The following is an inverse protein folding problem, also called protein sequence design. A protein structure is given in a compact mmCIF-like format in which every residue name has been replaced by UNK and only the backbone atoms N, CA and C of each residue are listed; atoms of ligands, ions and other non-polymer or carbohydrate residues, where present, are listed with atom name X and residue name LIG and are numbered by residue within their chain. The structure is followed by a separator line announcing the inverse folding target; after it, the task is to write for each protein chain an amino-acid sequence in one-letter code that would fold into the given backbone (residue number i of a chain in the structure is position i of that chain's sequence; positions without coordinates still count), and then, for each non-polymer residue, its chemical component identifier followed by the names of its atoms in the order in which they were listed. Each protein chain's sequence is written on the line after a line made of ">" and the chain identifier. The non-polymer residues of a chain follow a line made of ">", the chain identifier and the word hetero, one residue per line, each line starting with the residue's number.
data_IF_821860355466
#
_entry.id   IF_821860355466
#
_cell.length_a   1.000
_cell.length_b   1.000
_cell.length_c   1.000
_cell.angle_alpha   90.00
_cell.angle_beta   90.00
_cell.angle_gamma   90.00
#
_symmetry.space_group_name_H-M   'P 1'
#
loop_
_entity.id
_entity.type
_entity.pdbx_description
1 polymer ?
#
# COMPACT_ATOMS: atom_id res chain seq x y z
N UNK A 1 -42.65 4.70 10.17
CA UNK A 1 -42.68 4.00 9.21
C UNK A 1 -40.89 4.72 8.82
N UNK A 2 -39.98 4.16 8.78
CA UNK A 2 -38.70 4.13 8.54
C UNK A 2 -38.57 3.31 7.29
N UNK A 3 -38.01 4.17 5.85
CA UNK A 3 -37.75 3.27 4.62
C UNK A 3 -36.85 1.85 4.65
N UNK A 4 -37.40 1.04 4.45
CA UNK A 4 -36.20 -0.05 4.48
C UNK A 4 -35.11 -0.11 2.95
N UNK A 5 -34.64 -0.35 3.16
CA UNK A 5 -32.75 -0.52 2.10
C UNK A 5 -33.34 -1.98 1.36
N UNK A 6 -33.22 -1.55 0.06
CA UNK A 6 -33.93 -2.64 -0.82
C UNK A 6 -32.54 -3.23 -1.46
N UNK A 7 -31.66 -4.44 -0.99
CA UNK A 7 -31.02 -4.96 -1.46
C UNK A 7 -31.12 -6.33 -0.46
N UNK A 8 -31.95 -6.47 0.05
CA UNK A 8 -32.33 -8.31 0.74
C UNK A 8 -33.70 -8.35 0.38
N UNK A 9 -34.15 -8.74 -1.01
CA UNK A 9 -34.92 -9.80 -1.50
C UNK A 9 -34.20 -10.91 -2.65
N UNK A 10 -33.75 -12.24 -2.05
CA UNK A 10 -33.83 -12.97 -2.98
C UNK A 10 -32.72 -14.33 -2.23
N UNK A 11 -33.67 -14.59 -0.78
CA UNK A 11 -32.95 -15.80 -0.70
C UNK A 11 -34.43 -16.72 -0.83
N UNK A 12 -34.47 -17.66 -1.57
CA UNK A 12 -34.69 -18.58 -1.52
C UNK A 12 -33.69 -19.98 -2.01
N UNK A 13 -33.94 -20.97 -0.70
CA UNK A 13 -33.19 -21.95 -0.94
C UNK A 13 -33.42 -22.56 -2.09
N UNK A 14 -32.29 -23.69 -2.56
CA UNK A 14 -32.62 -24.72 -3.18
C UNK A 14 -31.07 -25.66 -2.48
N UNK A 15 -32.25 -26.46 -1.12
CA UNK A 15 -31.47 -27.63 -1.36
C UNK A 15 -30.63 -28.35 -2.32
N UNK A 16 -29.38 -28.97 -2.85
CA UNK A 16 -28.72 -29.82 -3.13
C UNK A 16 -28.17 -30.67 -2.48
N UNK A 17 -28.59 -31.88 -2.30
CA UNK A 17 -27.99 -33.13 -1.41
C UNK A 17 -26.74 -33.48 -2.27
N UNK A 18 -25.82 -33.36 -2.25
CA UNK A 18 -24.50 -34.43 -2.36
C UNK A 18 -23.76 -33.62 -1.16
N UNK A 19 -23.13 -34.68 -0.32
CA UNK A 19 -22.10 -34.42 0.57
C UNK A 19 -20.68 -33.76 -0.37
N UNK A 20 -20.17 -32.67 -0.10
CA UNK A 20 -18.91 -32.65 -0.45
C UNK A 20 -18.76 -31.37 -0.04
N UNK A 21 -17.37 -31.36 0.79
CA UNK A 21 -16.99 -29.84 1.49
C UNK A 21 -16.62 -28.50 0.82
N UNK A 22 -17.53 -27.66 0.69
CA UNK A 22 -17.35 -26.58 -0.09
C UNK A 22 -16.62 -25.49 0.76
N UNK A 23 -15.24 -25.73 0.20
CA UNK A 23 -14.22 -24.82 0.10
C UNK A 23 -14.78 -23.26 -0.71
N UNK A 24 -15.11 -22.64 0.35
CA UNK A 24 -14.84 -21.39 -0.56
C UNK A 24 -13.57 -20.64 -0.92
N UNK A 25 -13.30 -21.05 -1.70
CA UNK A 25 -11.56 -20.41 -2.32
C UNK A 25 -11.41 -19.03 -2.86
N UNK A 26 -11.00 -18.21 -1.92
CA UNK A 26 -11.06 -16.70 -2.37
C UNK A 26 -10.11 -16.52 -3.22
N UNK A 27 -10.13 -15.67 -4.40
CA UNK A 27 -8.88 -14.87 -5.05
C UNK A 27 -8.70 -13.72 -5.27
N UNK A 28 -7.88 -12.85 -4.68
CA UNK A 28 -8.00 -11.54 -4.14
C UNK A 28 -6.98 -10.59 -6.00
N UNK A 29 -7.96 -10.47 -6.60
CA UNK A 29 -7.90 -9.99 -7.99
C UNK A 29 -7.77 -8.13 -7.74
N UNK A 30 -6.99 -7.67 -7.40
CA UNK A 30 -7.47 -6.43 -7.05
C UNK A 30 -7.48 -5.15 -7.86
N UNK A 31 -8.90 -5.49 -8.32
CA UNK A 31 -9.32 -4.65 -10.13
C UNK A 31 -9.20 -3.31 -9.58
N UNK A 32 -8.95 -2.51 -10.51
CA UNK A 32 -9.44 -0.68 -10.11
C UNK A 32 -11.00 -0.58 -8.88
N UNK A 33 -11.43 -1.06 -8.26
CA UNK A 33 -12.73 -1.34 -7.80
C UNK A 33 -12.66 -1.59 -6.52
N UNK A 34 -11.75 -1.23 -6.01
CA UNK A 34 -12.21 -0.67 -4.46
C UNK A 34 -12.64 -0.09 -4.11
N UNK A 35 -14.12 0.37 -3.41
CA UNK A 35 -14.62 1.49 -3.65
C UNK A 35 -15.16 2.15 -2.47
N UNK A 36 -15.47 1.32 -1.52
CA UNK A 36 -15.45 1.65 -0.04
C UNK A 36 -15.24 0.73 0.66
N UNK A 37 -14.51 1.53 2.08
CA UNK A 37 -14.84 0.95 3.45
C UNK A 37 -13.72 0.86 4.23
N UNK A 38 -13.92 0.92 5.69
CA UNK A 38 -12.85 1.18 6.91
C UNK A 38 -12.32 0.31 7.46
N UNK A 39 -12.72 -1.28 7.16
CA UNK A 39 -12.49 -2.27 7.84
C UNK A 39 -11.35 -3.34 7.38
N UNK A 40 -10.15 -2.74 6.62
CA UNK A 40 -9.11 -3.87 6.03
C UNK A 40 -8.12 -3.47 6.77
N UNK A 41 -7.91 -3.66 8.40
CA UNK A 41 -7.06 -3.65 8.87
C UNK A 41 -6.80 -5.17 9.42
N UNK A 42 -7.67 -6.22 9.54
CA UNK A 42 -7.13 -6.88 10.21
C UNK A 42 -7.58 -8.46 9.74
N UNK A 43 -7.46 -8.65 8.31
CA UNK A 43 -7.69 -10.12 7.84
C UNK A 43 -6.44 -11.19 7.19
N UNK A 44 -5.57 -10.12 7.33
CA UNK A 44 -4.04 -10.73 7.08
C UNK A 44 -3.52 -11.13 8.55
N UNK A 45 -3.09 -12.36 8.76
CA UNK A 45 -2.17 -12.87 10.41
C UNK A 45 -1.18 -11.99 10.94
N UNK A 46 -1.43 -11.04 10.95
CA UNK A 46 -0.49 -9.90 11.32
C UNK A 46 -0.87 -9.18 12.72
N UNK A 47 0.65 -9.15 13.63
CA UNK A 47 0.36 -8.21 14.52
C UNK A 47 0.91 -7.25 14.03
N UNK A 48 0.13 -5.99 13.91
CA UNK A 48 0.11 -4.50 13.78
C UNK A 48 0.66 -3.94 14.94
N UNK A 49 2.06 -3.88 14.82
CA UNK A 49 2.81 -3.54 15.84
C UNK A 49 2.53 -1.78 15.53
N UNK A 50 2.24 -1.09 16.10
CA UNK A 50 2.83 0.47 16.45
C UNK A 50 4.51 0.68 16.77
N UNK A 51 4.97 0.68 15.71
CA UNK A 51 6.24 0.94 15.92
C UNK A 51 6.41 2.35 14.87
N UNK A 52 6.93 3.32 15.34
CA UNK A 52 7.81 3.89 14.47
C UNK A 52 8.90 4.00 13.74
N UNK A 53 8.42 4.24 12.21
CA UNK A 53 9.78 3.91 11.47
C UNK A 53 10.73 5.36 11.61
N UNK A 54 12.17 5.27 12.31
CA UNK A 54 12.84 6.35 13.21
C UNK A 54 13.51 6.30 12.09
N UNK A 55 14.17 7.56 11.43
CA UNK A 55 15.11 7.92 10.99
C UNK A 55 16.59 8.44 12.05
N UNK A 56 16.89 7.61 12.16
CA UNK A 56 18.08 8.16 13.13
C UNK A 56 19.19 8.80 12.58
N UNK A 57 19.66 8.50 11.76
CA UNK A 57 21.28 8.57 10.79
C UNK A 57 21.04 10.28 10.20
N UNK A 58 21.37 11.13 10.61
CA UNK A 58 22.22 12.22 10.02
C UNK A 58 23.20 12.38 9.08
N UNK A 59 23.77 11.30 8.95
CA UNK A 59 25.10 10.68 8.14
C UNK A 59 24.58 10.59 6.40
N UNK A 60 23.39 10.41 6.45
CA UNK A 60 22.76 10.20 4.52
C UNK A 60 21.76 11.24 4.77
N UNK A 61 22.30 12.86 4.33
CA UNK A 61 21.48 14.09 3.91
C UNK A 61 21.88 14.45 2.82
N UNK A 62 21.27 14.57 1.85
CA UNK A 62 21.09 14.67 0.72
C UNK A 62 21.62 16.44 0.90
N UNK A 63 22.50 17.42 0.33
CA UNK A 63 22.72 18.75 -0.03
C UNK A 63 21.84 19.29 -0.16
N UNK A 64 21.30 20.68 0.53
CA UNK A 64 20.22 21.44 0.24
C UNK A 64 18.81 20.43 0.16
N UNK A 65 19.07 19.27 0.81
CA UNK A 65 17.21 18.44 0.52
C UNK A 65 16.07 19.21 0.57
N UNK A 66 16.00 20.12 1.58
CA UNK A 66 14.69 20.81 2.30
C UNK A 66 14.55 21.56 1.07
N UNK A 67 15.56 22.17 0.47
CA UNK A 67 14.83 23.03 -0.96
C UNK A 67 14.50 22.78 -1.78
N UNK A 68 15.70 21.40 -2.10
CA UNK A 68 15.47 20.12 -3.07
C UNK A 68 13.86 19.77 -3.37
N UNK A 69 13.18 19.48 -2.44
CA UNK A 69 12.36 18.86 -1.98
C UNK A 69 11.21 19.63 -2.06
N UNK A 70 11.07 20.98 -1.32
CA UNK A 70 10.72 21.91 -2.17
C UNK A 70 10.22 22.48 -3.42
N UNK A 71 11.48 22.37 -4.11
CA UNK A 71 11.41 22.64 -5.60
C UNK A 71 10.59 21.95 -6.77
N UNK A 72 10.91 19.99 -5.89
CA UNK A 72 10.08 19.13 -6.31
C UNK A 72 8.63 19.17 -6.49
N UNK A 73 7.96 19.39 -4.80
CA UNK A 73 6.98 20.00 -4.78
C UNK A 73 6.15 21.12 -5.57
N UNK A 74 7.04 22.08 -5.60
CA UNK A 74 7.00 23.54 -6.79
C UNK A 74 6.52 23.05 -8.37
N UNK A 75 7.16 22.34 -8.83
CA UNK A 75 7.57 21.49 -9.82
C UNK A 75 6.28 20.57 -10.17
N UNK A 76 5.41 19.87 -9.27
CA UNK A 76 4.69 18.99 -9.39
C UNK A 76 3.66 19.53 -9.33
N UNK A 77 3.35 20.94 -8.65
CA UNK A 77 2.14 21.60 -8.56
C UNK A 77 2.29 22.81 -9.57
N UNK A 78 3.08 23.62 -10.03
CA UNK A 78 2.87 24.36 -10.71
C UNK A 78 3.36 24.78 -11.95
N UNK A 79 4.36 23.74 -12.05
CA UNK A 79 5.14 24.10 -13.37
C UNK A 79 5.47 22.95 -14.12
N UNK A 80 4.76 21.65 -13.90
CA UNK A 80 4.69 21.13 -14.53
C UNK A 80 3.99 20.69 -16.26
N UNK A 81 3.15 21.29 -15.99
CA UNK A 81 1.55 21.73 -17.02
C UNK A 81 1.91 23.17 -17.26
N UNK A 82 1.29 23.75 -18.50
CA UNK A 82 0.98 24.81 -18.58
C UNK A 82 -0.88 24.91 -18.17
N UNK A 83 -1.09 23.92 -17.37
CA UNK A 83 -2.35 23.96 -16.61
C UNK A 83 -2.48 24.49 -15.42
N UNK A 84 -3.39 25.91 -15.35
CA UNK A 84 -3.42 26.59 -14.19
C UNK A 84 -3.88 25.80 -12.38
N UNK A 85 -4.22 24.79 -12.61
CA UNK A 85 -4.39 24.16 -11.55
C UNK A 85 -4.38 22.20 -11.99
N UNK A 86 -2.65 21.71 -12.04
CA UNK A 86 -2.72 20.35 -12.76
C UNK A 86 -3.62 19.27 -11.45
N UNK A 87 -4.68 18.51 -12.08
CA UNK A 87 -5.16 17.24 -11.42
C UNK A 87 -4.25 16.83 -10.11
N UNK A 88 -4.70 15.14 -9.51
CA UNK A 88 -4.06 14.74 -8.76
C UNK A 88 -3.54 13.92 -9.55
N UNK A 89 -4.47 13.15 -10.64
CA UNK A 89 -3.88 12.14 -11.81
C UNK A 89 -2.63 12.92 -12.27
N UNK A 90 -2.23 13.81 -12.17
CA UNK A 90 -0.88 14.46 -12.81
C UNK A 90 0.06 14.46 -11.80
N UNK A 91 -0.29 15.58 -10.68
CA UNK A 91 0.85 16.16 -10.07
C UNK A 91 1.57 14.91 -8.85
N UNK A 92 0.39 14.20 -8.37
CA UNK A 92 0.76 13.01 -7.79
C UNK A 92 1.79 11.85 -8.05
N UNK A 93 1.61 11.44 -9.21
CA UNK A 93 2.82 10.40 -10.23
C UNK A 93 3.88 11.42 -10.05
N UNK A 94 3.78 12.56 -10.95
CA UNK A 94 5.02 13.38 -11.27
C UNK A 94 5.93 13.83 -9.97
N UNK A 95 5.30 14.16 -8.70
CA UNK A 95 6.19 14.18 -7.31
C UNK A 95 6.75 12.74 -6.81
N UNK A 96 6.20 11.99 -7.18
CA UNK A 96 7.00 10.77 -6.50
C UNK A 96 7.95 10.33 -7.65
N UNK A 97 8.13 10.98 -8.93
CA UNK A 97 9.38 10.20 -9.60
C UNK A 97 10.24 11.63 -9.36
N UNK A 98 9.79 13.21 -9.21
CA UNK A 98 10.66 13.95 -8.58
C UNK A 98 11.31 13.29 -7.31
N UNK A 99 10.78 13.25 -6.60
CA UNK A 99 11.12 12.28 -5.12
C UNK A 99 12.39 11.17 -4.91
N UNK A 100 11.71 10.37 -6.16
CA UNK A 100 12.71 9.15 -6.11
C UNK A 100 14.12 9.65 -7.10
N UNK A 101 13.86 10.35 -7.81
CA UNK A 101 15.26 11.36 -8.71
C UNK A 101 16.33 11.82 -7.90
N UNK A 102 15.60 12.35 -6.49
CA UNK A 102 16.28 12.88 -4.99
C UNK A 102 16.92 11.93 -4.67
N UNK A 103 16.01 10.97 -4.24
CA UNK A 103 16.46 9.68 -3.65
C UNK A 103 17.95 8.98 -4.32
N UNK A 104 17.58 8.71 -5.48
CA UNK A 104 18.56 8.21 -6.54
C UNK A 104 19.91 9.27 -6.90
N UNK A 105 20.46 10.75 -6.24
CA UNK A 105 21.51 11.05 -6.32
C UNK A 105 22.11 10.67 -5.22
N UNK A 106 22.23 9.88 -4.17
CA UNK A 106 22.83 9.21 -3.47
C UNK A 106 23.09 8.30 -3.61
N UNK A 107 23.48 7.89 -5.22
CA UNK A 107 24.07 6.26 -6.12
C UNK A 107 25.56 6.63 -5.57
N UNK A 108 25.70 7.84 -6.16
CA UNK A 108 26.83 8.20 -6.02
C UNK A 108 27.91 8.03 -4.29
N UNK A 109 26.85 8.13 -3.22
CA UNK A 109 27.68 7.75 -2.43
C UNK A 109 27.17 6.31 -1.51
N UNK A 110 26.13 5.63 -2.61
CA UNK A 110 25.80 4.48 -1.80
C UNK A 110 25.43 3.50 -3.47
N UNK A 111 26.87 3.06 -4.20
CA UNK A 111 26.96 2.34 -5.39
C UNK A 111 25.72 1.49 -5.48
N UNK A 112 25.72 0.57 -4.12
CA UNK A 112 24.43 -0.88 -4.23
C UNK A 112 23.00 -0.01 -4.38
N UNK A 113 22.77 1.17 -4.91
CA UNK A 113 21.82 1.37 -5.40
C UNK A 113 21.85 1.13 -6.72
N UNK A 114 22.82 1.11 -7.53
CA UNK A 114 22.77 0.82 -8.83
C UNK A 114 22.42 -0.83 -9.38
N UNK A 115 22.02 -1.63 -8.06
CA UNK A 115 21.29 -2.83 -8.37
C UNK A 115 20.23 -2.74 -7.83
N UNK A 116 19.42 -1.98 -8.27
CA UNK A 116 17.96 -1.72 -8.01
C UNK A 116 17.25 -1.04 -9.33
N UNK A 117 16.06 -1.07 -9.61
CA UNK A 117 15.21 -0.71 -10.68
C UNK A 117 14.07 -0.22 -10.37
N UNK A 118 13.12 0.68 -11.20
CA UNK A 118 12.14 1.01 -10.40
C UNK A 118 11.55 0.18 -12.02
N UNK A 119 10.56 -0.51 -11.69
CA UNK A 119 9.33 -1.20 -12.11
C UNK A 119 7.59 -0.39 -12.11
N UNK A 120 7.35 0.03 -13.95
CA UNK A 120 6.51 0.44 -13.63
C UNK A 120 5.58 -0.61 -14.28
N UNK A 121 4.46 -0.89 -13.85
CA UNK A 121 3.29 -1.61 -14.98
C UNK A 121 2.95 -2.96 -14.84
N UNK A 122 3.82 -3.50 -13.94
CA UNK A 122 4.15 -4.64 -13.32
C UNK A 122 2.59 -5.59 -12.92
N UNK A 123 2.64 -6.93 -13.06
CA UNK A 123 0.85 -7.69 -12.48
C UNK A 123 1.38 -8.67 -11.63
N UNK A 124 0.47 -8.37 -11.03
CA UNK A 124 1.50 -9.88 -9.61
C UNK A 124 0.29 -10.35 -9.54
N UNK A 125 0.05 -11.72 -9.02
CA UNK A 125 -0.91 -12.35 -8.62
C UNK A 125 -0.46 -13.25 -7.07
N UNK A 126 -0.83 -13.58 -6.04
CA UNK A 126 -0.77 -14.25 -4.94
C UNK A 126 -2.38 -14.94 -4.37
N UNK A 127 -1.99 -16.88 -4.57
CA UNK A 127 -3.06 -17.39 -3.83
C UNK A 127 -2.56 -17.88 -1.89
N UNK A 128 -3.84 -17.81 -1.71
CA UNK A 128 -3.79 -18.49 -0.46
C UNK A 128 -5.17 -18.70 0.26
N UNK A 129 -5.29 -19.74 1.07
CA UNK A 129 -6.45 -19.88 1.57
C UNK A 129 -6.38 -19.44 3.21
N UNK A 130 -7.93 -19.72 3.62
CA UNK A 130 -8.29 -19.47 4.94
C UNK A 130 -9.13 -19.75 5.14
N UNK A 131 -9.22 -20.63 6.36
CA UNK A 131 -10.69 -21.15 6.68
C UNK A 131 -11.21 -19.77 7.71
N UNK A 132 -12.69 -19.82 7.06
CA UNK A 132 -13.23 -19.08 8.04
C UNK A 132 -14.45 -19.75 9.11
N UNK A 133 -14.24 -21.15 8.85
CA UNK A 133 -15.71 -21.89 9.81
C UNK A 133 -14.49 -21.85 11.53
N UNK A 134 -13.03 -21.88 11.52
CA UNK A 134 -12.64 -22.22 12.30
C UNK A 134 -12.59 -20.64 13.58
N UNK A 135 -12.95 -19.24 12.92
CA UNK A 135 -12.64 -18.21 13.67
C UNK A 135 -13.81 -18.40 15.21
N UNK A 136 -14.65 -19.56 15.31
CA UNK A 136 -15.79 -19.06 16.55
C UNK A 136 -14.59 -19.18 17.84
N UNK A 137 -13.56 -19.65 18.11
CA UNK A 137 -13.04 -19.98 19.48
C UNK A 137 -11.34 -19.08 19.30
N UNK A 138 -11.01 -18.07 18.86
CA UNK A 138 -9.77 -17.23 18.74
C UNK A 138 -9.76 -15.68 18.18
N UNK A 139 -8.53 -15.62 18.60
CA UNK A 139 -8.08 -14.10 19.04
C UNK A 139 -6.96 -13.14 18.19
N UNK A 140 -8.02 -12.93 17.18
CA UNK A 140 -8.25 -11.70 15.93
C UNK A 140 -9.21 -10.81 16.46
N UNK A 141 -9.20 -9.23 16.53
CA UNK A 141 -10.19 -8.56 16.74
C UNK A 141 -11.17 -8.69 15.92
N UNK A 142 -12.24 -9.27 16.06
CA UNK A 142 -13.63 -9.51 15.28
C UNK A 142 -14.09 -8.30 14.87
N UNK A 143 -14.92 -8.06 13.21
CA UNK A 143 -15.59 -7.01 13.09
C UNK A 143 -17.10 -7.82 12.91
N UNK A 144 -17.53 -8.83 13.41
CA UNK A 144 -19.08 -8.95 13.22
C UNK A 144 -19.85 -8.24 13.93
N UNK A 145 -20.63 -8.07 12.86
CA UNK A 145 -21.02 -8.66 11.66
C UNK A 145 -20.92 -8.44 10.04
N UNK A 146 -19.88 -7.87 10.50
CA UNK A 146 -19.05 -7.66 8.85
C UNK A 146 -18.14 -8.39 8.53
N UNK A 147 -18.37 -9.03 7.26
CA UNK A 147 -17.90 -10.00 6.50
C UNK A 147 -16.45 -9.46 6.29
N UNK A 148 -15.41 -10.55 6.66
CA UNK A 148 -13.73 -10.05 5.90
C UNK A 148 -13.52 -10.06 4.61
N UNK A 149 -14.92 -10.57 3.73
CA UNK A 149 -14.41 -10.44 2.15
C UNK A 149 -15.74 -9.55 2.00
N UNK A 150 -16.23 -8.35 2.65
CA UNK A 150 -17.50 -7.42 1.94
C UNK A 150 -17.39 -6.72 1.05
N UNK A 151 -15.80 -6.22 0.29
CA UNK A 151 -15.79 -5.62 -0.99
C UNK A 151 -15.15 -6.15 -1.61
N UNK A 152 -14.74 -7.93 -1.64
CA UNK A 152 -14.05 -8.34 -2.52
C UNK A 152 -14.75 -8.96 -3.52
N UNK A 153 -14.05 -8.20 -4.62
CA UNK A 153 -15.12 -9.26 -5.62
C UNK A 153 -15.23 -10.99 -5.92
N UNK A 154 -16.22 -11.08 -5.52
CA UNK A 154 -16.49 -12.79 -5.82
C UNK A 154 -16.31 -13.11 -7.03
N UNK A 155 -15.82 -14.28 -7.25
CA UNK A 155 -16.02 -14.85 -8.74
C UNK A 155 -15.95 -15.91 -8.88
N UNK A 156 -16.03 -16.59 -9.40
CA UNK A 156 -16.70 -18.30 -9.42
C UNK A 156 -15.41 -19.33 -10.60
N UNK A 157 -14.92 -18.17 -11.80
CA UNK A 157 -13.96 -18.75 -12.69
C UNK A 157 -12.62 -18.22 -12.44
N UNK A 158 -11.38 -18.60 -12.37
CA UNK A 158 -10.53 -18.11 -11.90
C UNK A 158 -9.79 -18.81 -11.84
N UNK A 159 -8.35 -18.60 -11.93
CA UNK A 159 -6.79 -19.68 -11.87
C UNK A 159 -6.41 -19.26 -10.45
N UNK A 160 -5.72 -20.92 -9.56
CA UNK A 160 -4.89 -20.55 -8.42
C UNK A 160 -3.36 -20.70 -8.91
N UNK A 161 -3.27 -20.08 -9.71
CA UNK A 161 -1.52 -19.26 -9.99
C UNK A 161 -1.08 -18.13 -9.34
N UNK A 162 -0.45 -18.18 -8.47
CA UNK A 162 1.01 -17.09 -7.84
C UNK A 162 2.01 -16.84 -9.16
N UNK A 163 2.18 -15.55 -9.38
CA UNK A 163 3.49 -15.12 -10.23
C UNK A 163 3.87 -13.86 -9.18
N UNK A 164 5.02 -13.64 -9.41
CA UNK A 164 5.68 -12.22 -8.68
C UNK A 164 5.85 -11.45 -9.82
N UNK A 165 5.33 -11.44 -11.33
CA UNK A 165 4.85 -10.36 -12.11
C UNK A 165 6.21 -10.19 -12.95
N UNK A 166 7.37 -11.03 -12.84
CA UNK A 166 8.44 -11.10 -13.79
C UNK A 166 8.54 -12.83 -14.05
N UNK A 167 9.32 -13.04 -15.07
CA UNK A 167 9.81 -14.33 -15.57
C UNK A 167 11.04 -14.80 -14.73
N UNK A 168 11.34 -16.13 -14.70
CA UNK A 168 11.78 -16.91 -14.27
C UNK A 168 13.61 -16.34 -14.67
N UNK A 169 14.38 -16.05 -13.32
CA UNK A 169 15.78 -16.06 -13.74
C UNK A 169 15.91 -13.96 -14.24
N UNK A 170 14.61 -13.41 -13.83
CA UNK A 170 15.08 -12.14 -14.47
C UNK A 170 15.75 -11.36 -12.53
N UNK A 171 16.49 -10.29 -13.84
CA UNK A 171 17.89 -9.67 -13.10
C UNK A 171 17.18 -9.13 -11.33
N UNK A 172 16.39 -8.99 -11.32
CA UNK A 172 15.45 -8.02 -9.63
C UNK A 172 14.38 -9.01 -9.74
N UNK A 173 14.06 -9.46 -9.13
CA UNK A 173 13.43 -10.39 -8.65
C UNK A 173 12.86 -10.29 -7.25
N UNK A 174 13.26 -9.43 -6.36
CA UNK A 174 12.98 -9.02 -4.96
C UNK A 174 12.07 -8.25 -4.94
N UNK A 175 10.77 -7.62 -4.47
CA UNK A 175 10.39 -6.44 -4.54
C UNK A 175 10.71 -5.89 -3.17
N UNK A 176 11.21 -4.51 -3.31
CA UNK A 176 12.22 -3.85 -2.55
C UNK A 176 11.11 -2.52 -1.28
N UNK A 177 10.30 -1.77 -2.21
CA UNK A 177 9.65 -1.34 -1.93
C UNK A 177 8.65 -0.99 -3.17
N UNK A 178 6.82 -0.89 -2.45
CA UNK A 178 6.28 -0.82 -3.29
C UNK A 178 5.84 0.27 -3.16
N UNK A 179 5.42 1.23 -4.29
CA UNK A 179 4.73 2.99 -4.29
C UNK A 179 3.05 2.78 -4.98
N UNK A 180 2.23 3.17 -3.86
CA UNK A 180 0.80 3.29 -4.12
C UNK A 180 0.50 4.53 -3.99
N UNK A 181 0.05 4.88 -5.48
CA UNK A 181 -1.05 5.91 -5.70
C UNK A 181 -1.85 6.27 -5.88
N UNK A 182 -2.43 7.08 -4.69
CA UNK A 182 -3.89 7.36 -4.81
C UNK A 182 -4.48 8.74 -6.05
N UNK A 183 -4.07 8.02 -7.16
CA UNK A 183 -4.16 9.31 -8.26
C UNK A 183 -5.87 9.43 -8.49
N UNK A 184 -6.95 8.95 -8.42
CA UNK A 184 -8.42 8.45 -8.82
C UNK A 184 -9.21 10.08 -8.84
N UNK A 185 -9.59 10.25 -9.74
CA UNK A 185 -10.56 11.32 -10.15
C UNK A 185 -11.70 11.35 -9.29
N UNK A 186 -12.21 10.38 -8.84
CA UNK A 186 -13.76 9.70 -8.08
C UNK A 186 -13.80 8.50 -8.50
N UNK A 187 -14.02 7.52 -6.92
CA UNK A 187 -14.31 8.24 -5.73
C UNK A 187 -12.43 7.78 -5.58
N UNK A 188 -12.33 8.42 -4.48
CA UNK A 188 -10.55 8.53 -3.63
C UNK A 188 -11.15 7.53 -2.90
N UNK A 189 -10.03 6.54 -2.75
CA UNK A 189 -9.65 6.05 -0.96
C UNK A 189 -9.57 7.10 -0.28
N UNK A 190 -10.16 6.44 0.67
CA UNK A 190 -9.70 7.14 2.30
C UNK A 190 -8.54 6.35 2.78
N UNK A 191 -7.88 7.58 3.60
CA UNK A 191 -6.47 7.13 3.93
C UNK A 191 -6.63 5.99 4.58
N UNK A 192 -7.31 5.50 5.45
CA UNK A 192 -7.53 3.69 6.01
C UNK A 192 -7.36 2.96 4.59
N UNK A 193 -8.40 2.84 3.87
CA UNK A 193 -8.30 1.93 2.66
C UNK A 193 -6.96 2.12 1.68
N UNK A 194 -6.33 3.53 2.03
CA UNK A 194 -5.13 3.29 1.39
C UNK A 194 -3.70 2.38 1.73
N UNK A 195 -4.21 2.86 3.20
CA UNK A 195 -2.79 2.23 4.17
C UNK A 195 -4.00 0.85 3.76
N UNK A 196 -4.78 0.18 4.01
CA UNK A 196 -5.33 -1.43 3.60
C UNK A 196 -4.92 -1.84 2.72
N UNK A 197 -5.28 -1.20 0.95
CA UNK A 197 -4.11 -1.67 0.02
C UNK A 197 -3.13 -1.94 -0.10
N UNK A 198 -2.28 -1.15 0.60
CA UNK A 198 -0.99 -0.60 0.53
C UNK A 198 -0.42 -2.07 1.24
N UNK A 199 -0.55 -2.63 2.28
CA UNK A 199 -0.58 -3.77 3.43
C UNK A 199 -0.97 -5.37 2.18
N UNK A 200 -2.09 -5.14 1.81
CA UNK A 200 -2.59 -6.19 0.94
C UNK A 200 -1.86 -6.56 -0.19
N UNK A 201 -1.02 -5.41 -0.83
CA UNK A 201 -0.23 -5.48 -1.70
C UNK A 201 0.99 -5.94 -1.04
N UNK A 202 2.19 -5.71 -0.33
CA UNK A 202 2.96 -5.70 0.59
C UNK A 202 2.48 -7.54 0.84
N UNK A 203 1.71 -7.86 1.39
CA UNK A 203 1.48 -9.10 1.99
C UNK A 203 1.65 -10.19 0.56
N UNK A 204 1.03 -9.60 -1.00
CA UNK A 204 1.08 -10.64 -1.87
C UNK A 204 2.20 -10.49 -2.52
N UNK A 205 3.11 -9.70 -2.58
CA UNK A 205 4.88 -9.80 -3.12
C UNK A 205 4.83 -10.71 -2.25
N UNK A 206 5.51 -10.25 -0.94
CA UNK A 206 6.04 -10.86 -0.29
C UNK A 206 5.47 -12.73 -0.19
N UNK A 207 4.15 -13.02 -0.33
CA UNK A 207 3.75 -14.37 -0.55
C UNK A 207 4.52 -15.09 -1.57
N UNK A 208 4.16 -14.13 -2.44
CA UNK A 208 3.96 -14.47 -4.37
C UNK A 208 5.71 -15.09 -4.09
N UNK A 209 6.61 -14.61 -3.80
CA UNK A 209 7.98 -14.95 -3.41
C UNK A 209 8.43 -16.01 -2.62
N UNK A 210 7.57 -15.92 -1.61
CA UNK A 210 8.05 -17.03 -0.73
C UNK A 210 7.42 -18.08 -1.16
N UNK A 211 6.32 -18.26 -2.34
CA UNK A 211 6.06 -19.84 -2.59
C UNK A 211 6.76 -19.71 -3.77
N UNK A 212 7.60 -19.06 -4.68
CA UNK A 212 8.45 -19.42 -5.67
C UNK A 212 9.71 -19.85 -5.51
N UNK A 213 10.02 -19.53 -3.89
CA UNK A 213 11.60 -20.04 -3.27
C UNK A 213 11.18 -21.24 -2.71
N UNK A 214 10.01 -21.08 -1.81
CA UNK A 214 10.11 -22.30 -0.91
C UNK A 214 8.65 -23.11 -1.12
N UNK A 215 8.07 -22.91 -2.38
CA UNK A 215 6.49 -23.42 -2.89
C UNK A 215 5.80 -23.48 -2.35
N UNK A 216 4.90 -24.09 -2.76
CA UNK A 216 3.27 -24.06 -2.68
C UNK A 216 3.08 -24.26 -1.44
N UNK A 217 3.37 -25.06 -0.45
CA UNK A 217 3.06 -25.45 0.40
C UNK A 217 3.47 -24.71 1.80
N UNK A 218 2.45 -25.00 2.64
CA UNK A 218 2.05 -23.90 3.88
C UNK A 218 3.45 -24.17 5.23
N UNK A 219 4.00 -23.02 5.21
CA UNK A 219 4.90 -23.64 6.56
C UNK A 219 5.39 -22.40 7.09
N UNK A 220 6.08 -22.55 8.05
CA UNK A 220 6.84 -21.33 8.83
C UNK A 220 8.48 -21.45 8.00
N UNK A 221 8.26 -20.17 7.56
CA UNK A 221 9.85 -19.64 6.89
C UNK A 221 11.05 -19.35 7.58
N UNK A 222 12.25 -20.26 6.93
CA UNK A 222 12.97 -20.25 8.01
C UNK A 222 13.84 -18.73 7.57
N UNK A 223 13.93 -18.17 6.24
CA UNK A 223 13.86 -17.14 6.43
C UNK A 223 12.80 -16.03 5.86
N UNK A 224 12.49 -15.07 6.77
CA UNK A 224 11.31 -13.79 6.53
C UNK A 224 11.15 -13.14 5.29
N UNK A 225 10.29 -12.83 4.77
CA UNK A 225 10.40 -12.05 3.41
C UNK A 225 9.47 -10.54 3.60
N UNK A 226 10.72 -9.39 3.62
CA UNK A 226 10.01 -8.32 4.02
C UNK A 226 10.31 -7.80 2.50
N UNK A 227 8.99 -6.73 2.29
CA UNK A 227 8.57 -6.16 1.50
C UNK A 227 7.94 -4.58 2.47
N UNK A 228 8.48 -3.56 1.59
CA UNK A 228 8.37 -2.06 2.36
C UNK A 228 6.93 -1.85 1.20
N UNK A 229 6.70 -0.80 1.65
CA UNK A 229 5.48 0.45 0.78
C UNK A 229 5.19 1.83 1.56
N UNK A 230 5.06 2.26 0.54
CA UNK A 230 4.80 3.81 0.52
C UNK A 230 3.45 3.98 -0.43
N UNK A 231 2.49 4.55 0.56
CA UNK A 231 1.47 4.98 -0.38
C UNK A 231 1.25 6.46 -0.19
N UNK A 232 0.60 7.06 -0.88
CA UNK A 232 0.47 8.67 -0.86
C UNK A 232 -0.35 9.04 -2.02
N UNK A 233 -1.35 10.37 -1.64
CA UNK A 233 -1.82 11.19 -2.27
C UNK A 233 -1.73 11.99 -3.04
N UNK A 234 -0.05 12.38 -3.06
CA UNK A 234 0.53 13.73 -3.52
C UNK A 234 1.03 14.63 -2.58
N UNK A 235 0.07 14.70 -1.35
CA UNK A 235 0.38 15.55 -0.35
C UNK A 235 0.81 14.93 1.44
N UNK A 236 0.14 13.58 1.30
CA UNK A 236 -0.25 12.66 2.50
C UNK A 236 0.87 11.50 1.99
N UNK A 237 1.92 11.29 2.88
CA UNK A 237 2.59 9.62 3.10
C UNK A 237 2.35 9.20 3.86
N UNK A 238 1.98 7.91 3.83
CA UNK A 238 1.99 6.47 4.48
C UNK A 238 3.14 5.56 4.38
N UNK A 239 3.66 5.14 5.27
CA UNK A 239 4.82 3.91 5.08
C UNK A 239 4.66 2.54 5.92
N UNK A 240 4.55 1.55 5.67
CA UNK A 240 4.29 0.46 5.77
C UNK A 240 5.80 -0.33 5.86
N UNK A 241 6.51 -1.24 7.08
CA UNK A 241 6.91 -2.62 6.58
C UNK A 241 6.91 -3.59 7.03
N UNK A 242 6.37 -4.55 5.70
CA UNK A 242 5.74 -6.08 5.97
C UNK A 242 6.83 -6.99 6.02
N UNK A 243 6.58 -7.91 6.93
CA UNK A 243 7.45 -8.99 7.16
C UNK A 243 6.44 -10.07 7.44
N UNK A 244 6.92 -10.70 6.48
CA UNK A 244 6.09 -11.93 6.18
C UNK A 244 6.95 -13.51 6.90
N UNK A 245 6.43 -14.22 7.97
CA UNK A 245 7.18 -14.67 8.61
C UNK A 245 6.26 -16.45 8.39
N UNK A 246 5.39 -16.52 7.94
CA UNK A 246 4.74 -17.60 7.41
C UNK A 246 3.77 -17.61 6.55
N UNK A 247 3.88 -18.57 5.71
CA UNK A 247 2.52 -19.00 4.63
C UNK A 247 1.76 -19.98 5.52
N UNK A 248 1.13 -20.06 6.69
CA UNK A 248 0.41 -20.63 7.17
C UNK A 248 -0.23 -20.21 7.77
N UNK A 249 -1.52 -19.87 7.00
CA UNK A 249 -2.55 -19.10 7.09
C UNK A 249 -3.78 -19.17 7.23
N UNK A 250 -4.09 -20.74 7.94
CA UNK A 250 -5.13 -21.63 8.30
C UNK A 250 -5.94 -21.17 9.54
N UNK A 251 -4.66 -21.96 10.49
CA UNK A 251 -4.86 -21.54 12.11
C UNK A 251 -4.57 -20.07 12.51
N UNK A 252 -5.71 -19.74 13.15
CA UNK A 252 -5.60 -18.10 14.21
C UNK A 252 -4.27 -18.67 14.91
N UNK A 253 -3.77 -19.46 15.11
CA UNK A 253 -2.60 -19.78 16.41
C UNK A 253 -1.37 -19.92 15.42
N UNK A 254 -0.58 -19.89 16.05
CA UNK A 254 0.94 -19.86 15.55
C UNK A 254 1.60 -18.46 15.45
N UNK A 255 3.24 -19.10 14.60
CA UNK A 255 3.82 -17.87 14.58
C UNK A 255 3.05 -16.89 13.31
N UNK A 256 3.03 -15.40 13.71
CA UNK A 256 1.69 -14.60 12.41
C UNK A 256 2.89 -13.50 12.02
N UNK A 257 2.81 -13.14 10.89
CA UNK A 257 3.48 -11.92 10.35
C UNK A 257 3.58 -10.74 10.81
N UNK A 258 4.02 -9.90 10.39
CA UNK A 258 4.42 -8.25 11.28
C UNK A 258 4.06 -7.40 10.54
N UNK A 259 3.84 -5.88 10.49
CA UNK A 259 3.58 -5.12 10.05
C UNK A 259 4.24 -3.88 10.85
N UNK A 260 5.01 -3.03 10.66
CA UNK A 260 5.12 -1.96 11.03
C UNK A 260 4.69 -0.70 10.54
N UNK A 261 4.16 0.42 10.98
CA UNK A 261 3.29 1.66 10.14
C UNK A 261 3.39 2.61 10.56
N UNK A 262 3.56 3.72 9.97
CA UNK A 262 3.31 4.85 9.81
C UNK A 262 1.85 5.12 9.11
N UNK A 263 1.22 6.26 9.96
CA UNK A 263 0.17 6.79 9.72
C UNK A 263 -0.06 8.06 8.84
N UNK A 264 -1.30 8.94 8.11
CA UNK A 264 -0.45 10.22 7.84
C UNK A 264 0.42 11.05 7.42
N UNK A 265 1.31 10.87 7.26
CA UNK A 265 2.74 11.99 7.45
C UNK A 265 2.40 13.17 6.48
N UNK A 266 1.91 14.30 6.45
CA UNK A 266 1.56 15.33 5.29
C UNK A 266 3.07 16.02 5.08
N UNK A 267 3.45 15.84 3.55
CA UNK A 267 4.84 16.22 3.32
C UNK A 267 4.34 18.17 2.97
N UNK A 268 3.54 18.23 2.88
CA UNK A 268 3.10 19.83 3.57
C UNK A 268 1.89 20.24 3.64
N UNK A 269 1.65 21.34 3.90
CA UNK A 269 0.27 21.99 4.84
C UNK A 269 -0.91 22.42 3.01
N UNK A 270 -0.03 22.88 2.45
CA UNK A 270 -0.73 23.65 1.13
C UNK A 270 -0.28 23.65 0.37
N UNK A 271 -0.46 23.91 -0.75
CA UNK A 271 0.29 24.45 -2.09
C UNK A 271 -0.71 24.81 -3.67
N UNK A 272 -1.11 26.16 -3.35
CA UNK A 272 -1.99 26.92 -3.95
C UNK A 272 -1.58 27.67 -5.22
N UNK A 273 -2.06 27.65 -6.40
CA UNK A 273 -1.35 28.25 -7.19
C UNK A 273 -1.90 29.66 -7.05
N UNK A 274 -3.35 29.98 -6.91
CA UNK A 274 -4.20 31.51 -6.32
C UNK A 274 -3.69 31.64 -5.20
N UNK A 275 -4.18 33.04 -4.94
CA UNK A 275 -3.76 33.71 -3.39
C UNK A 275 -5.59 33.56 -2.80
N UNK A 276 -5.86 33.16 -1.58
CA UNK A 276 -7.31 32.87 -1.40
C UNK A 276 -7.78 35.20 -0.89
N UNK A 277 -8.37 35.57 -1.72
CA UNK A 277 -8.20 36.87 -0.90
C UNK A 277 -10.14 36.68 -0.57
N UNK A 278 -10.20 37.07 0.72
CA UNK A 278 -11.59 37.98 1.28
C UNK A 278 -11.62 39.56 1.85
N UNK A 279 -12.46 40.42 1.35
CA UNK A 279 -12.96 41.36 1.50
C UNK A 279 -11.40 42.40 1.11
N UNK A 280 -10.82 42.15 0.19
CA UNK A 280 -9.89 42.75 -0.10
C UNK A 280 -8.61 42.42 0.57
N UNK A 281 -8.18 41.35 1.44
CA UNK A 281 -7.24 40.99 2.34
C UNK A 281 -6.76 39.42 1.98
N UNK A 282 -5.68 39.13 1.67
CA UNK A 282 -4.69 37.60 1.42
C UNK A 282 -5.32 37.14 2.33
N UNK A 283 -6.34 35.73 2.97
CA UNK A 283 -6.31 35.36 3.67
C UNK A 283 -5.10 33.80 3.47
N UNK A 284 -4.96 33.35 2.29
CA UNK A 284 -4.11 32.55 2.07
C UNK A 284 -3.11 32.86 0.77
N UNK A 285 -1.55 32.96 1.13
CA UNK A 285 -1.20 32.87 -0.22
C UNK A 285 -0.72 31.97 -1.44
N UNK A 286 -0.32 32.66 -2.23
CA UNK A 286 -0.40 31.67 -3.25
C UNK A 286 1.47 31.04 -3.28
N UNK A 287 1.70 29.61 -3.38
CA UNK A 287 2.68 29.02 -3.32
C UNK A 287 2.34 27.95 -2.22
N UNK A 288 3.47 27.32 -1.60
CA UNK A 288 3.74 26.45 -0.79
C UNK A 288 4.14 26.62 0.32
N UNK A 289 3.30 26.02 1.13
CA UNK A 289 3.45 25.76 2.72
C UNK A 289 3.41 24.93 3.73
N UNK A 290 4.19 25.20 4.65
CA UNK A 290 4.21 24.29 6.04
C UNK A 290 4.51 22.55 5.39
N UNK A 291 5.83 22.81 4.94
CA UNK A 291 6.77 21.59 4.34
C UNK A 291 6.92 21.11 5.81
N UNK A 292 6.99 19.71 5.95
CA UNK A 292 7.89 19.03 6.85
C UNK A 292 8.49 17.96 6.33
N UNK A 293 10.20 18.46 6.92
CA UNK A 293 11.16 17.12 6.15
C UNK A 293 11.30 16.24 6.89
N UNK A 294 10.53 15.81 8.09
CA UNK A 294 10.70 14.51 8.61
C UNK A 294 9.99 13.33 7.91
N UNK A 295 8.94 13.93 7.03
CA UNK A 295 8.26 13.05 5.82
C UNK A 295 9.57 12.17 5.26
N UNK A 296 10.12 13.23 4.31
CA UNK A 296 10.85 13.09 3.58
C UNK A 296 12.24 12.28 4.09
N UNK A 297 12.99 12.70 5.11
CA UNK A 297 13.43 11.59 5.56
C UNK A 297 13.03 10.36 5.91
N UNK A 298 11.92 9.41 6.22
CA UNK A 298 11.68 8.30 6.27
C UNK A 298 11.58 8.14 5.04
N UNK A 299 11.06 9.01 4.04
CA UNK A 299 10.84 7.99 2.75
C UNK A 299 12.43 7.89 2.32
N UNK A 300 13.24 8.56 2.33
CA UNK A 300 14.55 8.50 2.39
C UNK A 300 15.06 7.36 2.81
N UNK A 301 15.21 6.89 4.00
CA UNK A 301 15.69 5.78 4.71
C UNK A 301 15.24 4.78 4.50
N UNK A 302 13.21 4.65 4.18
CA UNK A 302 13.17 3.10 3.22
C UNK A 302 13.88 3.25 2.49
N UNK A 303 13.97 4.18 1.10
CA UNK A 303 14.70 4.42 -0.09
C UNK A 303 15.98 3.66 0.22
N UNK A 304 16.66 3.84 1.01
CA UNK A 304 18.21 3.50 1.40
C UNK A 304 18.59 1.97 1.98
N UNK A 305 17.45 1.55 2.78
CA UNK A 305 17.51 0.54 3.80
C UNK A 305 18.00 -0.99 2.62
N UNK A 306 19.02 -0.90 3.23
CA UNK A 306 19.80 -2.36 2.72
C UNK A 306 20.55 -1.73 1.35
N UNK A 307 20.79 -0.80 1.28
CA UNK A 307 22.07 0.24 0.31
C UNK A 307 23.07 0.44 1.50
N UNK A 308 22.64 0.88 2.40
CA UNK A 308 23.94 1.62 3.11
C UNK A 308 23.74 0.98 4.47
#
# INVERSE_FOLDING_TARGET
>A
MPTECTMCRGWQSQRSHNGGVTGTTLIITVGPSMKRCHCIKKHLVIYLTKGQICSKDTTNQIENQDERVQNAIKHARFWDTTESRPGRERFCPKLLQNLLHLCRTEQVNHPALGKRILAENYSLAAFWEREVASTVDHVLETFHPISPTIDLQVAHTYRTKSHTGFEDGYRYPHAHTLFVMETGVKPRLEAEQLRAKMIVFAFGNALARAQAFYGPQPQVLEQPVVVQGVATNGRTFQFAVFQLNTTELGPDTGVKNMVWLEEDQPLYDYAKVRPLIKKKVVQVPAGLAGYQPETFKKFLALYLHGAV
#
